data_IF_715370313487
#
_entry.id   IF_715370313487
#
_cell.length_a   1.000
_cell.length_b   1.000
_cell.length_c   1.000
_cell.angle_alpha   90.00
_cell.angle_beta   90.00
_cell.angle_gamma   90.00
#
_symmetry.space_group_name_H-M   'P 1'
#
loop_
_entity.id
_entity.type
_entity.pdbx_description
1 polymer ?
#
# COMPACT_ATOMS: atom_id res chain seq x y z
N UNK A 1 12.43 -26.23 -6.46
CA UNK A 1 11.09 -25.65 -5.29
C UNK A 1 11.68 -24.10 -4.59
N UNK A 2 10.52 -23.66 -4.11
CA UNK A 2 10.22 -22.45 -3.25
C UNK A 2 10.83 -22.76 -1.98
N UNK A 3 10.95 -21.91 -1.06
CA UNK A 3 11.32 -22.05 0.44
C UNK A 3 10.29 -21.93 1.03
N UNK A 4 10.22 -22.69 2.17
CA UNK A 4 8.67 -23.15 2.88
C UNK A 4 8.10 -24.76 2.50
N UNK A 5 7.21 -24.99 2.94
CA UNK A 5 6.53 -26.03 2.90
C UNK A 5 4.82 -25.77 3.16
N UNK A 6 3.99 -26.22 1.62
CA UNK A 6 2.98 -25.43 1.19
C UNK A 6 2.37 -26.28 2.13
N UNK A 7 1.05 -25.28 2.80
CA UNK A 7 0.38 -26.06 4.30
C UNK A 7 -0.97 -25.48 3.82
N UNK A 8 -2.20 -25.83 4.35
CA UNK A 8 -3.12 -25.43 4.34
C UNK A 8 -3.60 -23.77 4.99
N UNK A 9 -3.73 -22.89 3.99
CA UNK A 9 -4.28 -21.75 4.50
C UNK A 9 -3.47 -20.37 4.00
N UNK A 10 -2.08 -21.21 3.38
CA UNK A 10 -0.47 -20.06 3.19
C UNK A 10 -1.23 -19.16 2.21
N UNK A 11 -2.09 -19.54 1.65
CA UNK A 11 -2.51 -18.24 0.52
C UNK A 11 -1.04 -17.98 -0.32
N UNK A 12 -0.45 -18.81 -0.85
CA UNK A 12 0.82 -18.38 -1.80
C UNK A 12 0.56 -17.86 -2.96
N UNK A 13 1.11 -16.44 -3.28
CA UNK A 13 0.36 -15.55 -4.40
C UNK A 13 -0.72 -14.88 -4.12
N UNK A 14 -1.41 -14.60 -3.15
CA UNK A 14 -2.23 -13.46 -2.94
C UNK A 14 -1.40 -12.26 -3.03
N UNK A 15 -0.57 -11.78 -3.24
CA UNK A 15 -0.27 -10.35 -3.64
C UNK A 15 1.10 -10.39 -4.44
N UNK A 16 1.02 -9.77 -5.17
CA UNK A 16 2.40 -9.83 -6.51
C UNK A 16 2.66 -8.15 -6.51
N UNK A 17 4.08 -8.29 -6.55
CA UNK A 17 4.97 -7.21 -6.85
C UNK A 17 6.07 -7.74 -7.90
N UNK A 18 6.83 -6.67 -8.84
CA UNK A 18 7.26 -6.82 -9.48
C UNK A 18 8.36 -5.68 -9.43
N UNK A 19 9.80 -5.66 -9.54
CA UNK A 19 10.65 -5.11 -9.71
C UNK A 19 12.29 -5.50 -9.76
N UNK A 20 13.31 -4.78 -10.04
CA UNK A 20 14.83 -5.03 -10.11
C UNK A 20 15.23 -5.22 -8.85
N UNK A 21 15.07 -6.04 -8.40
CA UNK A 21 15.57 -5.91 -6.23
C UNK A 21 17.16 -6.40 -5.80
N UNK A 22 17.86 -6.81 -7.32
CA UNK A 22 19.16 -6.85 -6.77
C UNK A 22 19.78 -6.34 -8.02
N UNK A 23 19.72 -5.12 -8.88
CA UNK A 23 20.23 -4.27 -9.69
C UNK A 23 20.88 -5.13 -10.83
N UNK A 24 20.29 -6.43 -11.10
CA UNK A 24 20.92 -6.94 -12.14
C UNK A 24 20.68 -6.29 -13.70
N UNK A 25 19.52 -5.42 -13.46
CA UNK A 25 18.91 -5.39 -14.79
C UNK A 25 17.97 -6.00 -15.24
N UNK A 26 17.09 -7.13 -14.90
CA UNK A 26 15.98 -7.95 -14.98
C UNK A 26 15.22 -8.04 -13.51
N UNK A 27 13.68 -7.66 -13.81
CA UNK A 27 12.73 -7.71 -13.31
C UNK A 27 12.64 -9.18 -12.22
N UNK A 28 12.61 -8.67 -11.12
CA UNK A 28 12.67 -9.98 -10.01
C UNK A 28 10.55 -10.16 -9.44
N UNK A 29 10.36 -11.54 -9.42
CA UNK A 29 8.89 -11.20 -8.67
C UNK A 29 9.13 -11.32 -6.79
N UNK A 30 8.35 -10.45 -5.85
CA UNK A 30 7.93 -10.59 -4.94
C UNK A 30 6.77 -11.62 -4.29
N UNK A 31 6.61 -12.67 -3.77
CA UNK A 31 4.69 -13.34 -3.30
C UNK A 31 4.72 -12.79 -2.53
N UNK A 32 3.65 -12.83 -1.75
CA UNK A 32 2.91 -12.88 -0.59
C UNK A 32 2.47 -14.20 -0.39
N UNK A 33 2.39 -14.72 1.03
CA UNK A 33 2.05 -15.80 1.66
C UNK A 33 1.24 -15.34 2.96
N UNK A 34 -0.12 -14.55 2.80
CA UNK A 34 -0.83 -13.93 4.56
C UNK A 34 -0.68 -15.08 5.60
N UNK A 35 -1.15 -16.28 5.08
CA UNK A 35 -1.43 -17.06 5.78
C UNK A 35 -0.42 -18.31 6.11
N UNK A 36 1.01 -17.94 5.78
CA UNK A 36 2.03 -19.05 6.52
C UNK A 36 2.07 -18.87 7.85
N UNK A 37 1.94 -19.83 8.59
CA UNK A 37 2.14 -20.15 9.88
C UNK A 37 4.08 -20.07 10.05
N UNK A 38 4.76 -19.19 11.33
CA UNK A 38 5.90 -19.18 11.57
C UNK A 38 5.78 -20.27 13.11
N UNK A 39 7.26 -20.80 12.91
CA UNK A 39 7.87 -21.15 14.36
C UNK A 39 7.27 -23.05 14.29
N UNK A 40 6.86 -23.36 13.01
CA UNK A 40 6.15 -24.42 13.32
C UNK A 40 4.67 -24.41 13.66
N UNK A 41 3.93 -23.83 12.68
CA UNK A 41 2.36 -22.67 12.94
C UNK A 41 2.24 -22.92 14.27
N UNK A 42 3.62 -22.47 15.51
CA UNK A 42 2.49 -21.73 16.84
C UNK A 42 2.32 -20.61 16.81
N UNK A 43 2.90 -19.96 15.63
CA UNK A 43 1.67 -18.27 15.49
C UNK A 43 1.32 -18.62 13.89
N UNK A 44 0.22 -18.73 13.81
CA UNK A 44 -0.78 -18.17 12.78
C UNK A 44 -0.69 -17.14 11.59
N UNK A 45 -1.07 -17.31 10.78
CA UNK A 45 -1.02 -16.80 9.81
C UNK A 45 -0.15 -15.27 10.07
N UNK A 46 0.60 -15.06 10.49
CA UNK A 46 1.77 -14.20 10.52
C UNK A 46 2.34 -13.97 9.12
N UNK A 47 2.13 -14.95 8.16
CA UNK A 47 2.53 -14.19 6.56
C UNK A 47 3.84 -14.12 6.62
N UNK A 48 4.01 -14.44 5.55
CA UNK A 48 5.38 -14.48 4.49
C UNK A 48 5.72 -13.00 3.23
N UNK A 49 6.78 -13.17 2.54
CA UNK A 49 7.04 -12.69 1.30
C UNK A 49 8.41 -13.18 0.81
N UNK A 50 8.05 -13.90 -0.53
CA UNK A 50 9.26 -14.80 -0.93
C UNK A 50 9.72 -14.00 -2.20
N UNK A 51 10.55 -13.52 -2.28
CA UNK A 51 11.22 -12.79 -3.74
C UNK A 51 12.41 -14.07 -4.76
N UNK A 52 11.73 -14.13 -5.71
CA UNK A 52 12.73 -15.27 -6.77
C UNK A 52 13.38 -13.75 -7.87
N UNK A 53 14.62 -14.16 -7.89
CA UNK A 53 15.13 -13.22 -8.57
C UNK A 53 14.73 -13.44 -10.42
N UNK A 54 14.61 -12.56 -11.37
CA UNK A 54 14.76 -12.68 -12.94
C UNK A 54 16.21 -13.83 -13.30
N UNK A 55 16.16 -13.88 -14.53
CA UNK A 55 17.38 -14.07 -14.75
C UNK A 55 17.04 -13.89 -17.03
N UNK A 56 17.89 -14.41 -17.18
CA UNK A 56 18.13 -14.45 -19.09
C UNK A 56 16.90 -15.71 -19.22
N UNK A 57 16.66 -16.83 -18.36
CA UNK A 57 15.90 -17.64 -18.42
C UNK A 57 14.50 -18.12 -17.99
N UNK A 58 14.34 -16.56 -17.24
CA UNK A 58 13.07 -16.36 -16.68
C UNK A 58 13.22 -16.26 -15.05
N UNK A 59 12.17 -16.79 -14.48
CA UNK A 59 12.14 -16.94 -12.54
C UNK A 59 13.28 -17.86 -11.93
N UNK A 60 14.29 -17.55 -11.24
CA UNK A 60 15.07 -18.90 -10.25
C UNK A 60 14.87 -18.99 -8.64
N UNK A 61 14.98 -20.12 -8.61
CA UNK A 61 15.01 -20.15 -7.28
C UNK A 61 16.32 -20.28 -6.59
N UNK A 62 17.16 -20.13 -7.44
CA UNK A 62 18.62 -19.62 -6.62
C UNK A 62 18.94 -18.40 -6.06
N UNK A 63 19.23 -18.51 -5.03
CA UNK A 63 19.35 -17.41 -4.24
C UNK A 63 17.64 -16.75 -3.66
N UNK A 64 16.97 -17.51 -4.15
CA UNK A 64 15.28 -16.69 -3.34
C UNK A 64 15.85 -16.24 -1.70
N UNK A 65 14.79 -15.28 -1.72
CA UNK A 65 14.66 -14.64 -0.15
C UNK A 65 13.31 -14.93 0.48
N UNK A 66 13.54 -15.15 1.57
CA UNK A 66 12.20 -15.14 2.49
C UNK A 66 11.93 -14.05 3.81
N UNK A 67 10.93 -13.42 3.88
CA UNK A 67 11.02 -12.19 4.41
C UNK A 67 9.69 -12.97 5.94
N UNK A 68 9.89 -12.71 6.78
CA UNK A 68 8.92 -12.65 8.09
C UNK A 68 9.05 -12.32 9.48
N UNK A 69 8.37 -11.47 10.18
CA UNK A 69 8.95 -11.06 11.46
C UNK A 69 10.10 -12.12 11.89
N UNK A 70 11.16 -11.84 12.70
CA UNK A 70 12.70 -12.32 12.80
C UNK A 70 13.10 -12.93 11.95
N UNK A 71 12.94 -13.17 10.43
CA UNK A 71 13.89 -13.47 9.45
C UNK A 71 13.79 -12.51 8.26
N UNK A 72 14.57 -11.33 8.15
CA UNK A 72 14.59 -10.51 7.08
C UNK A 72 13.53 -9.36 7.63
N UNK A 73 12.79 -9.32 8.52
CA UNK A 73 12.28 -8.13 9.13
C UNK A 73 12.30 -8.11 10.51
N UNK A 74 12.47 -7.34 10.90
CA UNK A 74 12.46 -6.63 12.55
C UNK A 74 11.07 -6.64 12.82
N UNK A 75 11.84 -7.51 14.70
CA UNK A 75 10.23 -7.87 15.11
C UNK A 75 9.93 -9.35 15.25
N UNK A 76 8.94 -9.39 16.11
CA UNK A 76 8.66 -10.74 16.19
C UNK A 76 7.50 -11.17 15.83
N UNK A 77 7.37 -12.78 15.36
CA UNK A 77 6.17 -12.69 14.63
C UNK A 77 4.81 -12.26 15.59
N UNK A 78 3.77 -12.05 14.52
CA UNK A 78 2.50 -11.88 15.91
C UNK A 78 1.77 -12.93 15.12
N UNK A 79 -0.05 -13.34 15.58
CA UNK A 79 -0.88 -13.83 15.07
C UNK A 79 -1.42 -12.79 14.22
N UNK A 80 -1.98 -13.69 13.27
CA UNK A 80 -2.97 -12.88 11.86
C UNK A 80 -2.30 -11.65 12.01
N UNK A 81 -0.72 -11.47 11.71
CA UNK A 81 -0.69 -10.19 11.00
C UNK A 81 -0.43 -9.41 9.51
N UNK A 82 -0.39 -11.41 9.25
CA UNK A 82 -1.15 -11.50 7.89
C UNK A 82 0.11 -10.58 6.36
N UNK A 83 1.36 -10.63 7.31
CA UNK A 83 2.40 -10.05 6.43
C UNK A 83 2.62 -10.92 4.44
N UNK A 84 2.25 -9.98 3.62
CA UNK A 84 2.13 -10.37 2.07
C UNK A 84 0.95 -10.16 1.75
N UNK A 85 -0.11 -10.07 3.05
CA UNK A 85 -1.31 -8.96 1.69
C UNK A 85 -1.08 -8.08 0.95
N UNK A 86 -0.27 -7.19 1.33
CA UNK A 86 -0.25 -5.99 0.15
C UNK A 86 1.29 -5.59 -0.03
N UNK A 87 1.55 -5.37 -1.48
CA UNK A 87 2.91 -5.61 -1.89
C UNK A 87 2.74 -4.26 -3.00
N UNK A 88 3.96 -3.58 -2.73
CA UNK A 88 4.54 -2.27 -3.83
C UNK A 88 5.87 -2.69 -4.16
N UNK A 89 6.22 -2.36 -5.49
CA UNK A 89 7.61 -1.87 -5.72
C UNK A 89 8.14 -0.39 -6.14
N UNK A 90 9.29 0.27 -5.93
CA UNK A 90 9.41 1.58 -5.98
C UNK A 90 10.35 1.52 -5.99
N UNK A 91 11.34 3.39 -6.02
CA UNK A 91 12.60 3.76 -6.27
C UNK A 91 12.52 4.92 -4.98
N UNK A 92 12.24 4.40 -3.59
CA UNK A 92 11.90 5.02 -2.76
C UNK A 92 13.22 5.42 -1.96
N UNK A 93 14.56 4.81 -2.22
CA UNK A 93 15.74 5.22 -1.43
C UNK A 93 16.47 5.30 -2.91
N UNK A 94 17.20 6.96 -3.13
CA UNK A 94 18.05 6.95 -4.08
C UNK A 94 19.40 6.71 -3.64
N UNK A 95 19.97 5.98 -2.40
CA UNK A 95 21.32 5.80 -1.93
C UNK A 95 21.23 4.10 -2.01
N UNK A 96 20.42 3.35 -2.41
CA UNK A 96 20.30 1.98 -2.51
C UNK A 96 20.25 1.90 -3.91
N UNK A 97 20.96 0.49 -4.70
CA UNK A 97 20.76 -0.07 -5.59
C UNK A 97 19.83 -1.53 -5.72
N UNK A 98 18.69 -0.98 -6.75
CA UNK A 98 17.64 -1.79 -7.34
C UNK A 98 16.48 -1.16 -6.21
N UNK A 99 15.70 -1.73 -6.54
CA UNK A 99 13.75 -1.58 -6.38
C UNK A 99 13.95 -1.78 -5.12
N UNK A 100 13.52 -0.56 -3.98
CA UNK A 100 13.15 -1.66 -3.03
C UNK A 100 11.12 -2.25 -3.08
N UNK A 101 10.83 -3.15 -1.61
CA UNK A 101 9.64 -3.77 -2.14
C UNK A 101 8.96 -2.58 -0.35
N UNK A 102 7.71 -2.43 -1.05
CA UNK A 102 6.83 -1.81 0.39
C UNK A 102 5.67 -3.32 0.74
N UNK A 103 5.62 -3.60 1.71
CA UNK A 103 4.95 -4.54 2.38
C UNK A 103 3.74 -3.90 3.32
N UNK A 104 2.45 -3.86 2.88
CA UNK A 104 1.52 -3.30 3.69
C UNK A 104 1.10 -4.26 4.78
N UNK A 105 1.02 -3.57 6.21
CA UNK A 105 0.63 -5.03 7.10
C UNK A 105 -0.57 -4.45 7.70
N UNK A 106 -2.04 -4.15 7.12
CA UNK A 106 -2.57 -3.83 7.49
C UNK A 106 -3.56 -4.31 8.90
N UNK A 107 -3.32 -5.60 9.46
CA UNK A 107 -3.52 -6.47 10.43
C UNK A 107 -2.06 -5.94 11.83
N UNK A 108 -1.30 -4.93 11.49
CA UNK A 108 -0.34 -4.73 12.46
C UNK A 108 -1.04 -4.03 13.49
N UNK A 109 -0.58 -4.90 14.79
CA UNK A 109 -0.87 -4.42 16.40
C UNK A 109 0.13 -3.27 16.82
N UNK A 110 -0.50 -1.88 16.53
CA UNK A 110 0.61 -1.24 17.40
C UNK A 110 0.54 -1.33 19.30
N UNK A 111 0.90 -1.73 19.28
CA UNK A 111 1.02 -1.86 21.17
C UNK A 111 -0.36 -2.42 21.75
N UNK A 112 -1.04 -1.36 22.23
CA UNK A 112 -2.48 -1.92 22.47
C UNK A 112 -3.49 -1.65 21.69
N UNK A 113 -3.50 -1.14 20.15
CA UNK A 113 -4.13 -0.58 19.23
C UNK A 113 -4.54 -1.95 18.26
N UNK A 114 -5.15 -2.78 18.30
CA UNK A 114 -5.63 -3.69 17.29
C UNK A 114 -5.66 -3.39 15.96
N UNK A 115 -4.82 -3.68 14.89
CA UNK A 115 -5.55 -4.01 13.88
C UNK A 115 -5.16 -2.20 12.94
N UNK A 116 -3.94 -1.77 14.42
CA UNK A 116 -3.87 0.10 13.34
C UNK A 116 -3.06 0.12 12.02
N UNK A 117 -2.72 -0.92 11.68
CA UNK A 117 -2.02 -1.20 10.48
C UNK A 117 0.08 -0.85 10.20
N UNK A 118 0.54 -0.89 9.63
CA UNK A 118 1.89 -0.42 9.01
C UNK A 118 2.29 -0.94 7.97
N UNK A 119 3.23 0.14 7.33
CA UNK A 119 4.05 -0.41 5.80
C UNK A 119 5.56 -0.68 6.39
N UNK A 120 6.20 -1.88 5.85
CA UNK A 120 7.32 -1.84 6.06
C UNK A 120 8.31 -1.92 4.57
N UNK A 121 8.86 -1.33 4.51
CA UNK A 121 10.14 -0.87 3.68
C UNK A 121 11.14 -1.54 3.76
N UNK A 122 11.45 -2.72 3.01
CA UNK A 122 12.87 -3.74 2.81
C UNK A 122 13.66 -3.03 1.52
N UNK A 123 14.95 -2.78 1.60
CA UNK A 123 15.63 -2.07 0.37
C UNK A 123 17.12 -3.52 0.85
N UNK A 124 17.66 -3.28 -0.30
CA UNK A 124 19.20 -3.82 0.06
C UNK A 124 18.93 -5.03 -0.21
N UNK A 125 18.00 -5.73 -1.13
CA UNK A 125 17.61 -7.12 -1.06
C UNK A 125 18.84 -8.12 -2.64
N UNK A 126 19.44 -8.81 -2.25
CA UNK A 126 19.42 -10.01 -1.33
C UNK A 126 20.25 -9.51 -0.24
N UNK A 127 20.78 -8.40 0.35
CA UNK A 127 22.23 -7.67 0.83
C UNK A 127 21.88 -7.87 2.29
N UNK A 128 22.61 -7.26 2.85
CA UNK A 128 21.95 -6.94 4.40
C UNK A 128 20.75 -5.98 4.29
N UNK A 129 19.69 -6.63 4.14
CA UNK A 129 18.17 -6.31 4.66
C UNK A 129 18.17 -5.10 5.21
N UNK A 130 17.99 -3.97 5.17
CA UNK A 130 16.92 -2.61 5.76
C UNK A 130 15.88 -2.64 5.52
N UNK A 131 15.09 -3.10 7.03
CA UNK A 131 13.51 -2.54 6.80
C UNK A 131 13.04 -1.46 7.63
N UNK A 132 12.41 -0.54 7.27
CA UNK A 132 11.75 0.75 8.38
C UNK A 132 10.05 0.34 8.16
N UNK A 133 9.58 0.40 9.40
CA UNK A 133 8.23 0.55 9.58
C UNK A 133 7.79 1.94 9.33
N UNK A 134 6.62 1.86 9.10
CA UNK A 134 5.97 3.03 8.88
C UNK A 134 4.96 3.05 9.41
N UNK A 135 3.67 3.82 10.64
CA UNK A 135 2.33 3.91 11.31
C UNK A 135 2.23 5.12 11.16
N UNK A 136 0.82 5.49 11.67
CA UNK A 136 0.54 6.86 11.52
C UNK A 136 1.14 7.50 12.76
N UNK A 137 1.54 6.97 13.65
CA UNK A 137 2.36 7.34 14.88
C UNK A 137 3.77 7.53 14.55
N UNK A 138 4.47 7.14 13.43
CA UNK A 138 5.76 7.60 12.73
C UNK A 138 5.60 8.91 12.70
N UNK A 139 7.23 9.72 13.63
CA UNK A 139 6.92 11.10 13.44
C UNK A 139 7.29 11.49 12.15
N UNK A 140 6.49 12.64 11.37
CA UNK A 140 6.18 13.48 10.34
C UNK A 140 5.03 12.56 9.56
N UNK A 141 4.81 11.57 10.08
CA UNK A 141 3.45 10.61 9.18
C UNK A 141 2.27 11.56 9.67
N UNK A 142 1.17 12.08 8.66
CA UNK A 142 -0.14 12.97 9.39
C UNK A 142 -1.08 11.65 9.80
N UNK A 143 -2.02 12.09 10.81
CA UNK A 143 -3.03 11.09 11.23
C UNK A 143 -2.53 11.07 12.70
N UNK A 144 -2.98 9.69 13.26
CA UNK A 144 -3.05 9.25 14.61
C UNK A 144 -3.28 7.66 14.19
N UNK A 145 -2.60 6.60 14.65
CA UNK A 145 -2.95 5.35 14.83
C UNK A 145 -4.27 5.29 15.64
N UNK A 146 -5.16 4.96 15.32
CA UNK A 146 -6.57 4.08 15.63
C UNK A 146 -6.79 2.44 15.80
N UNK A 147 -7.35 2.25 16.43
CA UNK A 147 -7.97 0.66 16.81
C UNK A 147 -8.65 0.84 14.90
N UNK A 148 -8.01 -0.46 14.71
CA UNK A 148 -8.75 -0.86 12.89
C UNK A 148 -8.94 -0.32 11.81
N UNK A 149 -7.66 1.10 12.13
CA UNK A 149 -7.51 1.51 11.12
C UNK A 149 -6.88 0.92 9.57
N UNK A 150 -6.28 0.11 9.92
CA UNK A 150 -5.62 -0.79 9.02
C UNK A 150 -4.79 0.10 7.98
N UNK A 151 -3.79 1.06 8.76
CA UNK A 151 -2.97 1.61 7.20
C UNK A 151 -2.14 0.51 6.93
N UNK A 152 -1.60 0.59 5.45
CA UNK A 152 -1.18 0.17 4.26
C UNK A 152 -2.23 -1.21 3.88
N UNK A 153 -3.38 -0.84 4.17
CA UNK A 153 -4.28 -1.91 3.15
C UNK A 153 -4.34 -1.78 1.47
N UNK A 154 -3.93 -0.38 1.32
CA UNK A 154 -3.61 -0.25 -0.61
C UNK A 154 -2.50 -0.02 -0.36
N UNK A 155 -1.97 -0.08 -1.50
CA UNK A 155 -0.03 0.54 -1.84
C UNK A 155 0.00 0.93 -3.02
N UNK A 156 0.54 1.65 -3.50
CA UNK A 156 0.97 2.21 -4.80
C UNK A 156 2.21 3.12 -4.67
N UNK A 157 3.15 2.89 -5.74
CA UNK A 157 4.47 3.96 -5.62
C UNK A 157 3.97 4.76 -6.98
N UNK A 158 4.60 5.95 -7.11
CA UNK A 158 4.62 6.81 -8.23
C UNK A 158 5.89 8.12 -7.71
N UNK A 159 6.42 8.65 -8.47
CA UNK A 159 6.67 10.57 -8.70
C UNK A 159 6.43 10.74 -9.04
N UNK A 160 5.33 11.41 -7.80
CA UNK A 160 4.55 12.30 -8.12
C UNK A 160 5.17 13.77 -8.30
N UNK A 161 6.50 14.13 -7.92
CA UNK A 161 7.03 15.56 -7.91
C UNK A 161 7.65 15.33 -9.20
N UNK A 162 8.55 14.38 -9.83
CA UNK A 162 8.98 14.45 -10.88
C UNK A 162 10.68 14.86 -10.70
N UNK A 163 11.41 14.19 -9.47
CA UNK A 163 12.45 14.49 -9.37
C UNK A 163 13.28 13.25 -9.15
N UNK A 164 12.83 11.77 -9.25
CA UNK A 164 13.26 10.75 -10.12
C UNK A 164 13.51 9.98 -9.09
N UNK A 165 12.78 10.00 -7.76
CA UNK A 165 11.90 9.40 -6.80
C UNK A 165 11.12 9.06 -6.04
N UNK A 166 10.68 7.65 -6.12
CA UNK A 166 8.89 7.62 -6.30
C UNK A 166 8.43 7.77 -5.14
N UNK A 167 7.31 8.18 -4.30
CA UNK A 167 6.60 8.59 -3.17
C UNK A 167 5.66 7.47 -3.11
N UNK A 168 5.22 6.82 -1.62
CA UNK A 168 4.21 5.92 -1.40
C UNK A 168 2.91 6.42 -1.14
N UNK A 169 1.94 6.04 -2.05
CA UNK A 169 0.45 6.38 -1.60
C UNK A 169 0.15 5.23 -0.69
N UNK A 170 -0.50 5.30 0.57
CA UNK A 170 -0.96 4.30 1.53
C UNK A 170 -2.20 4.71 1.64
N UNK A 171 -2.87 4.00 1.35
CA UNK A 171 -4.54 3.93 1.26
C UNK A 171 -4.92 3.05 2.51
N UNK A 172 -5.99 3.93 3.40
CA UNK A 172 -6.39 3.48 4.73
C UNK A 172 -7.85 3.42 4.63
N UNK A 173 -8.94 2.68 3.87
CA UNK A 173 -9.97 3.01 3.39
C UNK A 173 -11.24 3.10 4.38
N UNK A 174 -10.73 2.87 6.18
CA UNK A 174 -11.64 2.86 6.97
C UNK A 174 -10.79 3.92 7.86
N UNK A 175 -10.09 4.10 7.66
CA UNK A 175 -9.51 5.78 8.41
C UNK A 175 -10.99 6.14 9.21
N UNK A 176 -10.74 6.72 10.56
CA UNK A 176 -11.39 7.20 11.23
C UNK A 176 -11.15 8.91 11.64
N UNK A 177 -11.93 9.95 11.57
CA UNK A 177 -11.31 11.30 11.86
C UNK A 177 -10.92 11.52 13.46
N UNK A 178 -12.36 10.30 14.71
CA UNK A 178 -12.72 10.94 15.80
C UNK A 178 -12.83 9.54 16.64
N UNK A 179 -11.60 8.36 15.90
CA UNK A 179 -11.70 7.27 16.89
C UNK A 179 -12.49 5.94 16.63
N UNK A 180 -12.15 5.30 17.09
CA UNK A 180 -12.84 3.88 16.23
C UNK A 180 -13.97 3.54 15.75
N UNK A 181 -14.71 3.76 14.89
CA UNK A 181 -15.89 3.21 13.94
C UNK A 181 -16.79 4.27 14.01
N UNK A 182 -16.21 5.34 14.74
CA UNK A 182 -16.91 6.99 14.29
C UNK A 182 -16.84 7.57 13.31
N UNK A 183 -17.41 7.59 12.42
CA UNK A 183 -17.07 8.41 10.64
C UNK A 183 -15.82 7.94 10.34
N UNK A 184 -15.81 6.69 9.92
CA UNK A 184 -14.66 5.85 9.07
C UNK A 184 -14.94 6.29 7.79
N UNK A 185 -14.31 7.43 7.28
CA UNK A 185 -14.33 7.75 5.73
C UNK A 185 -13.37 7.65 4.83
N UNK A 186 -12.28 6.92 5.51
CA UNK A 186 -10.77 6.73 4.66
C UNK A 186 -10.18 8.23 4.46
N UNK A 187 -8.53 7.05 3.65
CA UNK A 187 -7.69 8.59 3.37
C UNK A 187 -6.91 7.96 2.88
N UNK A 188 -5.88 8.73 2.30
CA UNK A 188 -4.71 8.33 1.24
C UNK A 188 -3.35 9.26 1.92
N UNK A 189 -2.50 8.57 2.20
CA UNK A 189 -1.22 9.08 3.59
C UNK A 189 -0.62 8.76 2.06
N UNK A 190 0.29 9.87 1.94
CA UNK A 190 1.79 9.74 0.61
C UNK A 190 2.70 9.96 1.95
N UNK A 191 3.85 9.41 1.47
CA UNK A 191 5.45 9.50 2.16
C UNK A 191 6.28 9.60 1.07
N UNK A 192 6.58 10.15 1.65
CA UNK A 192 7.89 10.99 0.76
C UNK A 192 9.29 10.70 1.65
N UNK A 193 10.14 10.36 1.36
CA UNK A 193 11.23 9.32 1.92
C UNK A 193 12.78 10.68 1.75
N UNK A 194 12.40 11.47 0.87
CA UNK A 194 13.73 12.38 0.75
C UNK A 194 13.33 12.88 1.31
N UNK A 195 12.76 13.96 1.64
CA UNK A 195 12.66 15.50 2.36
C UNK A 195 11.10 15.25 3.42
N UNK A 196 11.10 14.17 3.94
CA UNK A 196 9.75 14.12 4.85
C UNK A 196 8.81 15.05 4.89
N UNK A 197 8.08 15.13 3.40
CA UNK A 197 6.98 15.95 3.18
C UNK A 197 5.67 15.17 3.10
N UNK A 198 5.84 14.51 4.08
CA UNK A 198 4.49 13.45 3.88
C UNK A 198 2.94 14.14 4.25
N UNK A 199 2.30 13.55 3.41
CA UNK A 199 0.94 14.17 3.42
C UNK A 199 -0.11 13.26 3.25
N UNK A 200 -1.48 13.63 4.08
CA UNK A 200 -2.64 12.74 4.15
C UNK A 200 -3.54 13.48 3.47
N UNK A 201 -4.18 12.94 2.25
CA UNK A 201 -5.79 13.19 1.78
C UNK A 201 -7.07 11.95 2.38
N UNK A 202 -8.11 13.79 2.31
CA UNK A 202 -9.10 12.85 3.00
C UNK A 202 -10.18 13.36 1.75
N UNK A 203 -11.34 13.03 1.54
CA UNK A 203 -11.83 13.25 0.21
C UNK A 203 -12.57 14.39 0.53
N UNK A 204 -12.39 15.14 1.88
CA UNK A 204 -13.00 16.84 2.02
C UNK A 204 -11.80 17.68 1.21
N UNK A 205 -10.84 17.36 1.35
CA UNK A 205 -9.64 18.15 0.86
C UNK A 205 -9.54 18.01 -1.09
N UNK A 206 -11.04 16.96 -1.23
CA UNK A 206 -10.91 17.22 -2.78
C UNK A 206 -12.40 17.61 -3.15
N UNK A 207 -12.70 18.74 -3.94
CA UNK A 207 -14.14 19.10 -4.54
C UNK A 207 -14.79 18.76 -5.70
N UNK A 208 -16.52 18.21 -5.17
CA UNK A 208 -16.85 19.01 -4.62
C UNK A 208 -17.81 18.05 -3.62
N UNK A 209 -16.95 17.06 -3.06
CA UNK A 209 -18.01 16.00 -2.63
C UNK A 209 -17.37 15.89 -0.52
N UNK A 210 -17.99 15.60 -0.17
CA UNK A 210 -17.44 15.60 0.93
C UNK A 210 -17.18 14.21 1.76
N UNK A 211 -16.72 14.31 2.51
CA UNK A 211 -16.40 12.43 3.31
C UNK A 211 -17.59 12.38 4.15
N UNK A 212 -18.23 11.25 3.94
CA UNK A 212 -19.59 10.15 4.29
C UNK A 212 -18.89 9.14 4.83
N UNK A 213 -20.02 8.68 6.17
CA UNK A 213 -18.83 7.41 6.64
C UNK A 213 -19.54 6.18 5.81
N UNK A 214 -18.11 5.44 5.63
CA UNK A 214 -17.94 4.28 5.05
C UNK A 214 -17.92 4.52 3.16
N UNK A 215 -17.54 5.61 3.07
CA UNK A 215 -17.32 5.98 1.60
C UNK A 215 -16.05 4.99 1.15
N UNK A 216 -15.41 4.59 1.96
CA UNK A 216 -14.03 4.09 1.76
C UNK A 216 -13.19 4.40 0.81
N UNK A 217 -12.88 5.96 0.92
CA UNK A 217 -11.98 6.77 -0.05
C UNK A 217 -10.68 5.78 0.45
N UNK A 218 -9.85 5.90 -0.86
CA UNK A 218 -8.41 4.88 -0.96
C UNK A 218 -8.45 3.61 -1.16
N UNK A 219 -9.88 3.31 -1.05
CA UNK A 219 -10.06 1.34 -1.23
C UNK A 219 -9.23 0.86 -2.41
N UNK A 220 -9.16 1.95 -2.89
CA UNK A 220 -8.08 1.16 -4.85
C UNK A 220 -6.94 2.18 -5.12
N UNK A 221 -6.22 2.19 -5.01
CA UNK A 221 -5.22 3.32 -5.84
C UNK A 221 -4.32 2.67 -7.04
N UNK A 222 -3.86 3.51 -7.99
CA UNK A 222 -3.31 3.05 -9.30
C UNK A 222 -2.41 4.39 -9.59
N UNK A 223 -1.08 4.61 -10.02
CA UNK A 223 -0.18 5.94 -10.31
C UNK A 223 0.01 5.23 -11.73
N UNK A 224 -0.23 6.48 -12.55
CA UNK A 224 0.55 6.36 -14.21
C UNK A 224 0.55 8.15 -14.21
N UNK A 225 1.51 8.57 -15.18
CA UNK A 225 1.42 9.53 -15.87
C UNK A 225 -0.07 9.86 -16.99
N UNK A 226 -0.93 10.03 -16.10
CA UNK A 226 -2.50 10.60 -17.19
C UNK A 226 -2.38 11.84 -17.86
N UNK A 227 -1.61 12.70 -17.95
CA UNK A 227 -1.96 13.89 -18.90
C UNK A 227 -0.53 14.24 -19.41
N UNK A 228 0.16 13.30 -19.65
CA UNK A 228 1.89 13.14 -20.49
C UNK A 228 2.79 14.33 -20.27
N UNK A 229 2.57 14.65 -19.09
CA UNK A 229 3.85 15.74 -18.30
C UNK A 229 4.93 15.20 -18.22
N UNK A 230 5.07 13.80 -17.38
CA UNK A 230 6.13 13.27 -17.30
C UNK A 230 6.62 13.13 -15.63
N UNK A 231 5.72 13.21 -15.23
CA UNK A 231 5.32 13.19 -13.58
C UNK A 231 4.22 12.29 -13.31
N UNK A 232 4.34 11.79 -12.52
CA UNK A 232 2.88 10.49 -12.20
C UNK A 232 1.97 10.90 -11.28
N UNK A 233 0.83 10.43 -11.66
CA UNK A 233 -0.11 10.94 -11.17
C UNK A 233 -0.79 9.74 -10.29
N UNK A 234 -1.75 10.21 -9.11
CA UNK A 234 -2.68 9.36 -8.78
C UNK A 234 -4.40 8.61 -8.95
N UNK A 235 -4.69 7.97 -9.14
CA UNK A 235 -6.36 7.29 -9.15
C UNK A 235 -6.46 7.14 -7.72
N UNK A 236 -7.45 7.56 -6.96
CA UNK A 236 -8.03 7.51 -5.86
C UNK A 236 -9.49 6.40 -6.14
N UNK A 237 -9.68 5.11 -5.44
CA UNK A 237 -11.37 5.09 -5.61
C UNK A 237 -11.65 5.54 -4.23
N UNK A 238 -13.04 5.71 -4.19
CA UNK A 238 -14.13 5.38 -2.92
C UNK A 238 -15.09 4.55 -3.19
N UNK A 239 -15.47 3.34 -3.05
CA UNK A 239 -15.97 2.42 -3.48
C UNK A 239 -17.19 2.18 -2.98
N UNK A 240 -17.70 2.83 -2.09
CA UNK A 240 -19.17 2.93 -1.34
C UNK A 240 -19.64 4.53 -0.86
N UNK A 241 -18.85 5.29 -1.84
CA UNK A 241 -19.56 6.46 -1.98
C UNK A 241 -21.10 6.64 -2.23
N UNK A 242 -21.93 7.42 -1.60
CA UNK A 242 -23.21 7.51 -1.83
C UNK A 242 -23.24 8.66 -3.11
N UNK A 243 -24.20 8.64 -3.85
CA UNK A 243 -24.50 9.44 -5.11
C UNK A 243 -25.92 10.35 -5.12
N UNK A 244 -25.74 11.08 -4.09
CA UNK A 244 -27.68 11.50 -3.90
C UNK A 244 -28.07 10.20 -3.24
N UNK A 245 -29.25 9.89 -3.76
CA UNK A 245 -30.18 9.11 -3.34
C UNK A 245 -29.84 7.29 -3.72
N UNK A 246 -28.76 6.85 -4.47
CA UNK A 246 -28.08 5.86 -5.04
C UNK A 246 -27.00 5.63 -3.91
N UNK A 247 -27.16 4.83 -3.08
CA UNK A 247 -26.79 3.89 -2.06
C UNK A 247 -25.11 3.56 -2.79
N UNK A 248 -23.58 3.35 -2.32
CA UNK A 248 -22.79 2.74 -2.68
C UNK A 248 -22.72 2.57 -4.19
N UNK A 249 -22.58 3.78 -4.69
CA UNK A 249 -22.54 4.34 -6.78
C UNK A 249 -20.71 4.17 -6.48
N UNK A 250 -20.30 4.68 -5.73
CA UNK A 250 -18.79 4.72 -5.79
C UNK A 250 -18.70 5.86 -7.06
N UNK A 251 -17.14 6.70 -6.66
CA UNK A 251 -16.33 7.15 -7.37
C UNK A 251 -15.21 6.84 -7.40
N UNK A 252 -14.54 7.96 -8.12
CA UNK A 252 -12.88 7.66 -8.56
C UNK A 252 -12.56 9.18 -8.20
N UNK A 253 -11.51 9.56 -7.88
CA UNK A 253 -10.73 11.25 -7.62
C UNK A 253 -9.18 10.75 -8.30
N UNK A 254 -8.52 11.74 -9.38
CA UNK A 254 -7.55 11.70 -9.89
C UNK A 254 -6.77 13.36 -9.42
N UNK A 255 -5.67 12.73 -8.52
CA UNK A 255 -4.81 13.91 -8.40
C UNK A 255 -3.42 13.97 -9.69
N UNK A 256 -3.51 15.12 -9.89
CA UNK A 256 -2.31 15.38 -11.12
C UNK A 256 -0.79 15.88 -9.67
N UNK A 257 0.29 15.32 -10.35
CA UNK A 257 1.70 15.51 -9.93
C UNK A 257 1.83 16.66 -10.34
N UNK A 258 3.21 17.49 -9.44
CA UNK A 258 3.43 18.94 -9.91
C UNK A 258 4.57 18.81 -9.67
N UNK A 259 6.12 19.42 -10.59
CA UNK A 259 6.90 19.29 -11.28
C UNK A 259 7.44 19.84 -9.26
N UNK A 260 8.41 19.02 -8.20
CA UNK A 260 8.96 19.78 -6.77
C UNK A 260 7.82 19.90 -5.87
N UNK A 261 6.39 19.51 -6.04
CA UNK A 261 5.60 20.24 -5.06
C UNK A 261 4.31 18.59 -4.87
N UNK A 262 4.79 17.58 -5.34
CA UNK A 262 3.86 16.25 -5.17
C UNK A 262 2.53 16.63 -5.95
N UNK A 263 1.43 15.66 -5.54
CA UNK A 263 0.10 15.76 -5.50
C UNK A 263 -0.49 16.83 -5.46
N UNK A 264 -1.34 17.65 -6.03
CA UNK A 264 -2.24 18.62 -5.95
C UNK A 264 -3.62 18.80 -6.41
N UNK A 265 -4.42 19.83 -5.82
CA UNK A 265 -5.76 19.19 -5.60
C UNK A 265 -6.33 20.10 -6.60
N UNK A 266 -5.45 21.19 -7.20
CA UNK A 266 -6.16 22.34 -8.47
C UNK A 266 -6.32 22.14 -9.63
N UNK A 267 -6.20 20.64 -10.15
CA UNK A 267 -6.57 19.81 -11.39
C UNK A 267 -6.81 19.08 -11.07
N UNK A 268 -7.53 18.93 -9.19
CA UNK A 268 -8.36 17.47 -9.63
C UNK A 268 -9.57 17.14 -10.61
N UNK A 269 -9.71 15.97 -10.47
CA UNK A 269 -10.82 15.09 -11.71
C UNK A 269 -11.31 14.38 -11.05
N UNK A 270 -12.83 14.23 -10.48
CA UNK A 270 -13.78 13.40 -10.40
C UNK A 270 -14.49 12.68 -11.19
N UNK A 271 -14.59 11.09 -11.20
CA UNK A 271 -15.06 10.61 -12.51
C UNK A 271 -16.04 9.19 -11.75
N UNK A 272 -17.40 9.32 -12.03
CA UNK A 272 -19.05 8.80 -11.82
C UNK A 272 -19.21 7.77 -12.57
N UNK A 273 -19.69 7.16 -12.58
CA UNK A 273 -21.27 6.62 -13.39
C UNK A 273 -22.20 7.24 -13.51
N UNK A 274 -22.47 7.68 -14.80
CA UNK A 274 -23.60 8.04 -15.48
C UNK A 274 -24.86 7.51 -14.78
N UNK A 275 -25.88 8.19 -14.21
CA UNK A 275 -27.18 7.63 -14.08
C UNK A 275 -27.85 7.25 -15.61
N UNK A 276 -28.06 6.16 -15.96
CA UNK A 276 -29.06 5.94 -16.79
C UNK A 276 -30.12 6.20 -16.66
N UNK A 277 -31.27 7.51 -16.98
CA UNK A 277 -32.58 7.75 -16.56
C UNK A 277 -33.33 6.90 -17.17
N UNK A 278 -33.15 5.53 -17.76
CA UNK A 278 -34.37 4.50 -18.66
C UNK A 278 -33.89 2.90 -17.56
N UNK A 279 -33.16 2.91 -17.12
CA UNK A 279 -33.07 1.74 -16.13
C UNK A 279 -34.21 2.00 -15.01
N UNK A 280 -35.30 1.98 -14.63
CA UNK A 280 -35.92 1.69 -14.00
C UNK A 280 -35.46 0.57 -12.85
N UNK A 281 -34.93 0.78 -11.65
CA UNK A 281 -34.82 -0.20 -10.74
C UNK A 281 -36.00 -1.40 -10.61
N UNK A 282 -36.24 -2.41 -10.79
CA UNK A 282 -36.74 -3.38 -10.50
C UNK A 282 -36.52 -4.17 -9.14
#
# INVERSE_FOLDING_TARGET
>A
SINGLAEAGDRFGFALAVGDFDDDGIDDLAIGSPGEGIESETVADAGAVHVLFGSASGLVTAGQVLFYRGQGLNGSPQENEEIGTVLAAGEWNPITAGRELAIGVPYHDLGDLDQAGAVVLVSDIPGALFDAIYTQDTAGVPGAAEELDRFGAVLAGGDFDGDGVDELAVGDPIESLEGPFVGAVGSVTVLDFDDDGHVQWLQDDLNPESSETADQFGSALVTADFDADGIDDLAIGAADEDLGPIDQAGLLHVLYGEAGAGLGNSRDQIWLQTLDPSEDDD
#
